data_IF_063023737828
#
_entry.id   IF_063023737828
#
_cell.length_a   1.000
_cell.length_b   1.000
_cell.length_c   1.000
_cell.angle_alpha   90.00
_cell.angle_beta   90.00
_cell.angle_gamma   90.00
#
_symmetry.space_group_name_H-M   'P 1'
#
loop_
_entity.id
_entity.type
_entity.pdbx_description
1 polymer ?
#
# COMPACT_ATOMS: atom_id res chain seq x y z
N UNK A 1 -8.38 -6.51 9.01
CA UNK A 1 -6.90 -7.58 9.15
C UNK A 1 -7.99 -8.57 8.47
N UNK A 2 -7.12 -9.03 6.98
CA UNK A 2 -7.80 -10.27 6.27
C UNK A 2 -7.86 -11.74 7.16
N UNK A 3 -8.24 -12.71 6.78
CA UNK A 3 -8.45 -14.05 6.95
C UNK A 3 -6.57 -14.78 6.94
N UNK A 4 -5.84 -13.96 5.85
CA UNK A 4 -4.63 -14.17 6.16
C UNK A 4 -3.42 -13.14 6.80
N UNK A 5 -4.19 -12.44 7.66
CA UNK A 5 -3.23 -11.59 8.84
C UNK A 5 -2.61 -10.70 8.12
N UNK A 6 -3.30 -10.09 6.98
CA UNK A 6 -3.16 -8.91 6.22
C UNK A 6 -3.20 -7.45 6.52
N UNK A 7 -2.71 -6.57 7.07
CA UNK A 7 -3.75 -5.51 7.50
C UNK A 7 -4.43 -4.28 5.78
N UNK A 8 -5.31 -4.53 5.82
CA UNK A 8 -6.00 -4.15 4.84
C UNK A 8 -7.27 -3.11 4.62
N UNK A 9 -7.11 -2.32 6.34
CA UNK A 9 -7.72 -1.39 6.51
C UNK A 9 -7.34 -0.71 7.91
N UNK A 10 -7.39 0.40 8.48
CA UNK A 10 -6.83 0.93 9.71
C UNK A 10 -7.66 1.97 9.69
N UNK A 11 -8.67 2.04 10.98
CA UNK A 11 -9.63 3.10 11.33
C UNK A 11 -9.36 4.49 12.10
N UNK A 12 -8.14 4.93 11.07
CA UNK A 12 -8.00 6.36 11.45
C UNK A 12 -7.88 7.39 10.17
N UNK A 13 -7.87 8.27 10.10
CA UNK A 13 -7.75 8.99 9.18
C UNK A 13 -6.06 9.08 8.54
N UNK A 14 -5.79 8.90 7.14
CA UNK A 14 -4.69 9.18 6.54
C UNK A 14 -3.82 10.15 6.66
N UNK A 15 -2.84 9.87 6.81
CA UNK A 15 -1.80 11.10 6.71
C UNK A 15 -0.39 11.05 6.30
N UNK A 16 -0.37 11.10 4.83
CA UNK A 16 1.21 11.52 4.06
C UNK A 16 0.92 12.92 3.54
N UNK A 17 2.11 13.55 3.09
CA UNK A 17 2.07 14.28 1.94
C UNK A 17 1.30 13.97 0.72
N UNK A 18 1.45 14.47 -0.19
CA UNK A 18 1.13 14.61 -1.80
C UNK A 18 1.89 13.73 -2.30
N UNK A 19 3.52 14.18 -1.87
CA UNK A 19 4.26 13.37 -3.12
C UNK A 19 4.34 12.15 -2.48
N UNK A 20 3.93 12.06 -1.05
CA UNK A 20 4.36 10.96 -0.09
C UNK A 20 3.49 9.78 -0.73
N UNK A 21 2.05 10.32 -1.09
CA UNK A 21 0.79 9.47 -1.57
C UNK A 21 1.24 9.39 -2.79
N UNK A 22 1.89 10.06 -3.96
CA UNK A 22 1.96 9.68 -5.24
C UNK A 22 3.07 8.75 -5.45
N UNK A 23 3.69 8.49 -4.41
CA UNK A 23 5.46 7.37 -4.32
C UNK A 23 4.45 6.47 -4.23
N UNK A 24 3.65 6.24 -3.06
CA UNK A 24 3.26 4.98 -2.46
C UNK A 24 2.29 4.38 -3.90
N UNK A 25 1.19 5.24 -4.04
CA UNK A 25 0.41 5.04 -5.13
C UNK A 25 1.53 4.16 -6.49
N UNK A 26 2.17 4.87 -7.09
CA UNK A 26 2.89 4.44 -8.12
C UNK A 26 3.70 3.20 -7.62
N UNK A 27 4.08 2.90 -6.89
CA UNK A 27 4.75 2.18 -6.34
C UNK A 27 3.67 0.18 -6.49
N UNK A 28 3.03 0.59 -5.97
CA UNK A 28 1.77 -0.49 -5.75
C UNK A 28 1.40 -0.84 -7.12
N UNK A 29 0.99 0.57 -8.14
CA UNK A 29 0.66 0.56 -9.22
C UNK A 29 2.04 -0.33 -10.48
N UNK A 30 3.13 0.27 -10.14
CA UNK A 30 4.07 -0.87 -11.53
C UNK A 30 4.19 -2.33 -11.08
N UNK A 31 4.04 -2.35 -9.36
CA UNK A 31 4.29 -3.82 -8.84
C UNK A 31 3.16 -4.54 -9.35
N UNK A 32 1.66 -3.91 -9.57
CA UNK A 32 0.40 -4.57 -10.31
C UNK A 32 0.84 -5.08 -11.71
N UNK A 33 1.08 -3.61 -12.47
CA UNK A 33 1.53 -3.76 -13.90
C UNK A 33 2.56 -5.23 -13.88
N UNK A 34 3.48 -5.65 -13.48
CA UNK A 34 4.41 -6.53 -13.30
C UNK A 34 3.82 -8.01 -13.29
N UNK A 35 2.40 -7.83 -13.04
CA UNK A 35 1.84 -8.93 -12.62
C UNK A 35 0.11 -9.32 -13.48
N UNK A 36 0.21 -10.18 -14.09
CA UNK A 36 -1.00 -10.24 -15.22
C UNK A 36 -2.26 -10.64 -14.09
N UNK A 37 -3.40 -9.76 -14.48
CA UNK A 37 -4.19 -9.77 -13.61
C UNK A 37 -5.25 -8.38 -14.04
N UNK A 38 -6.51 -9.23 -12.98
CA UNK A 38 -7.33 -8.20 -12.33
C UNK A 38 -6.18 -7.08 -10.96
N UNK A 39 -6.29 -5.84 -11.21
CA UNK A 39 -5.48 -5.03 -10.06
C UNK A 39 -5.81 -4.96 -8.66
N UNK A 40 -7.82 -5.06 -8.76
CA UNK A 40 -8.18 -5.44 -7.22
C UNK A 40 -8.48 -6.47 -6.70
N UNK A 41 -7.70 -7.58 -7.34
CA UNK A 41 -7.11 -8.86 -6.92
C UNK A 41 -5.65 -8.77 -6.37
N UNK A 42 -4.89 -7.90 -6.68
CA UNK A 42 -3.71 -7.70 -6.27
C UNK A 42 -3.66 -7.03 -5.08
N UNK A 43 -4.66 -6.21 -4.39
CA UNK A 43 -4.68 -5.39 -3.52
C UNK A 43 -3.87 -6.24 -2.38
N UNK A 44 -4.56 -7.17 -1.69
CA UNK A 44 -3.82 -7.88 -0.18
C UNK A 44 -3.19 -8.50 -0.97
N UNK A 45 -2.78 -9.04 -2.10
CA UNK A 45 -1.57 -9.64 -2.21
C UNK A 45 0.01 -8.32 -2.32
N UNK A 46 -0.35 -7.28 -2.80
CA UNK A 46 1.16 -6.17 -2.77
C UNK A 46 0.67 -5.99 -0.88
N UNK A 47 -0.54 -5.67 -0.23
CA UNK A 47 0.01 -5.32 1.06
C UNK A 47 0.23 -6.41 1.99
N UNK A 48 0.38 -7.74 1.49
CA UNK A 48 0.70 -8.71 2.27
C UNK A 48 2.63 -8.54 1.80
N UNK A 49 2.98 -8.11 0.62
CA UNK A 49 4.48 -8.02 0.45
C UNK A 49 5.15 -7.08 1.31
N UNK A 50 4.21 -6.12 1.52
CA UNK A 50 4.79 -4.81 1.81
C UNK A 50 4.67 -4.86 3.83
N UNK A 51 4.08 -5.68 4.14
CA UNK A 51 3.78 -6.15 5.36
C UNK A 51 4.97 -7.16 5.78
N UNK A 52 5.51 -8.06 5.46
CA UNK A 52 7.01 -8.86 5.61
C UNK A 52 7.53 -8.44 6.46
N UNK A 53 7.98 -9.28 7.23
CA UNK A 53 9.12 -8.40 7.85
C UNK A 53 10.85 -8.03 7.30
N UNK A 54 10.69 -7.19 7.50
CA UNK A 54 12.23 -6.54 7.32
C UNK A 54 11.99 -5.39 5.77
N UNK A 55 10.99 -5.82 5.00
CA UNK A 55 10.65 -5.47 3.78
C UNK A 55 10.00 -3.50 3.71
N UNK A 56 11.26 -2.97 3.26
CA UNK A 56 10.59 -1.47 3.12
C UNK A 56 11.23 -0.81 1.38
N UNK A 57 9.97 -0.22 0.98
CA UNK A 57 10.38 0.37 -0.48
C UNK A 57 9.94 1.64 -0.40
N UNK A 58 9.33 2.19 -2.28
CA UNK A 58 9.23 3.08 -1.93
C UNK A 58 7.35 3.15 -2.10
N UNK A 59 6.96 2.12 -1.98
CA UNK A 59 5.04 1.66 -1.12
C UNK A 59 5.27 2.63 0.68
N UNK A 60 6.18 2.41 0.71
CA UNK A 60 5.89 3.07 2.23
C UNK A 60 7.56 3.83 2.75
N UNK A 61 7.72 4.46 2.06
CA UNK A 61 8.45 5.38 2.06
C UNK A 61 10.21 5.09 2.93
N UNK A 62 10.78 4.04 2.30
CA UNK A 62 11.42 3.36 3.03
C UNK A 62 11.27 2.99 4.12
N UNK A 63 10.41 2.93 4.41
CA UNK A 63 10.10 2.06 6.19
C UNK A 63 9.67 1.20 6.54
N UNK A 64 9.71 0.06 6.81
CA UNK A 64 9.14 -0.81 7.19
C UNK A 64 7.93 -0.89 7.99
N UNK A 65 6.70 -1.38 7.14
CA UNK A 65 5.53 -1.74 7.66
C UNK A 65 5.42 -1.62 9.12
N UNK A 66 5.85 -2.47 10.22
CA UNK A 66 5.71 -2.12 11.56
C UNK A 66 6.50 -1.09 12.37
N UNK A 67 6.95 -0.24 11.73
CA UNK A 67 7.52 1.62 12.28
C UNK A 67 6.70 2.28 11.45
N UNK A 68 5.66 1.86 10.69
CA UNK A 68 4.74 3.46 10.17
C UNK A 68 3.73 3.14 11.44
N UNK A 69 3.26 4.62 11.44
CA UNK A 69 2.04 4.98 12.82
C UNK A 69 0.94 4.22 11.95
N UNK A 70 -0.08 4.26 12.56
CA UNK A 70 -1.63 3.90 12.10
C UNK A 70 -1.89 5.12 10.59
N UNK A 71 -1.71 6.21 10.94
CA UNK A 71 -2.39 6.86 10.51
C UNK A 71 -1.36 6.79 8.98
N UNK A 72 -0.09 6.43 8.65
CA UNK A 72 0.90 6.31 7.85
C UNK A 72 0.47 4.74 6.87
N UNK A 73 0.10 3.88 8.08
CA UNK A 73 -0.60 2.59 7.10
C UNK A 73 -1.81 2.81 6.70
N UNK A 74 -2.62 3.46 6.96
CA UNK A 74 -4.12 4.09 6.83
C UNK A 74 -3.43 4.61 5.07
N UNK A 75 -2.87 5.99 4.90
CA UNK A 75 -2.12 6.24 3.66
C UNK A 75 -1.63 5.70 2.63
N UNK A 76 -0.97 4.66 2.88
CA UNK A 76 -0.35 3.53 2.19
C UNK A 76 -1.38 2.74 1.55
N UNK A 77 -2.68 2.29 2.29
CA UNK A 77 -3.85 1.18 1.99
C UNK A 77 -4.52 2.19 0.79
N UNK A 78 -5.04 3.68 1.10
CA UNK A 78 -5.64 3.93 0.30
C UNK A 78 -4.54 4.49 -0.28
N UNK A 79 -3.56 4.72 -0.84
CA UNK A 79 -3.02 4.43 -2.51
C UNK A 79 -3.00 3.20 -2.80
N UNK A 80 -2.84 2.03 -2.23
CA UNK A 80 -3.17 0.66 -3.06
C UNK A 80 -4.39 0.79 -3.64
N UNK A 81 -5.08 1.16 -2.80
CA UNK A 81 -6.64 0.92 -3.23
C UNK A 81 -6.96 2.17 -4.66
N UNK A 82 -6.01 3.12 -4.80
CA UNK A 82 -6.21 4.03 -5.60
C UNK A 82 -5.35 3.71 -6.81
N UNK A 83 -4.03 2.89 -6.69
CA UNK A 83 -3.58 2.43 -7.82
C UNK A 83 -4.17 1.40 -8.57
N UNK A 84 -4.98 0.40 -7.40
CA UNK A 84 -5.92 -0.51 -8.53
C UNK A 84 -7.11 -0.09 -9.36
N UNK A 85 -7.36 1.17 -8.80
CA UNK A 85 -8.82 2.26 -9.44
C UNK A 85 -7.75 2.72 -10.95
N UNK A 86 -6.72 2.76 -11.28
CA UNK A 86 -6.00 4.03 -11.77
C UNK A 86 -5.68 5.28 -11.29
N UNK A 87 -6.12 5.38 -10.39
CA UNK A 87 -6.21 6.62 -9.94
C UNK A 87 -5.02 7.66 -9.29
N UNK A 88 -3.56 7.07 -9.47
CA UNK A 88 -2.32 7.68 -8.73
C UNK A 88 -1.84 9.05 -9.15
N UNK A 89 -3.19 10.04 -9.68
CA UNK A 89 -2.86 11.56 -9.75
C UNK A 89 -3.80 12.32 -9.37
#
# INVERSE_FOLDING_TARGET
>A
MSPAGVTTRVDVPAASTEEEYFQACHAAKTWMQERSGDPHLLIEPYLASIQAPGVSGAGTWNTTWAKLTPARQAAVILAVHAAANDECG
#
